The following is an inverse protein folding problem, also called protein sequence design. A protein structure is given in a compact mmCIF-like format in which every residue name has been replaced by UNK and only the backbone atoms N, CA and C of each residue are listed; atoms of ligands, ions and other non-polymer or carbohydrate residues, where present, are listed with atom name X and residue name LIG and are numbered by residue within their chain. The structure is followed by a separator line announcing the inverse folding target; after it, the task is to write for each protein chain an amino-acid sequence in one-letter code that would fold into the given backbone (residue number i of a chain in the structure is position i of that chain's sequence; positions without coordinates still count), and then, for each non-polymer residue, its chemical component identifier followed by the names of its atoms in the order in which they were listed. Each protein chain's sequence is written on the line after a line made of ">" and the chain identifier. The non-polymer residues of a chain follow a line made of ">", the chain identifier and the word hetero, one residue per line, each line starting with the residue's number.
data_IF_208066223554
#
_entry.id   IF_208066223554
#
_cell.length_a   1.000
_cell.length_b   1.000
_cell.length_c   1.000
_cell.angle_alpha   90.00
_cell.angle_beta   90.00
_cell.angle_gamma   90.00
#
_symmetry.space_group_name_H-M   'P 1'
#
loop_
_entity.id
_entity.type
_entity.pdbx_description
1 polymer ?
#
# COMPACT_ATOMS: atom_id res chain seq x y z
N UNK A 1 -49.80 48.85 -17.73
CA UNK A 1 -48.72 48.16 -17.11
C UNK A 1 -48.33 47.04 -17.61
N UNK A 2 -46.67 47.25 -18.21
CA UNK A 2 -45.66 46.69 -18.62
C UNK A 2 -44.32 46.38 -17.61
N UNK A 3 -44.10 45.58 -17.01
CA UNK A 3 -43.20 45.37 -15.72
C UNK A 3 -42.13 44.78 -16.76
N UNK A 4 -40.73 45.70 -16.56
CA UNK A 4 -39.71 45.72 -16.71
C UNK A 4 -38.75 44.80 -16.30
N UNK A 5 -38.61 43.39 -16.73
CA UNK A 5 -37.74 42.34 -16.47
C UNK A 5 -36.24 42.62 -16.17
N UNK A 6 -35.46 43.03 -15.31
CA UNK A 6 -34.35 43.27 -15.07
C UNK A 6 -33.21 42.41 -15.63
N UNK A 7 -32.63 42.43 -16.61
CA UNK A 7 -31.77 41.70 -17.40
C UNK A 7 -30.36 41.67 -16.27
N UNK A 8 -30.04 42.08 -15.88
CA UNK A 8 -28.50 42.52 -14.68
C UNK A 8 -28.32 41.60 -13.78
N UNK A 9 -29.49 40.91 -13.40
CA UNK A 9 -29.70 40.11 -12.57
C UNK A 9 -29.55 38.04 -13.01
N UNK A 10 -30.11 38.22 -13.75
CA UNK A 10 -29.51 37.68 -14.96
C UNK A 10 -28.21 37.02 -15.19
N UNK A 11 -27.68 37.69 -15.75
CA UNK A 11 -26.26 37.69 -16.20
C UNK A 11 -25.18 37.71 -15.01
N UNK A 12 -25.64 37.60 -13.65
CA UNK A 12 -25.25 37.60 -12.44
C UNK A 12 -24.80 35.72 -11.76
N UNK A 13 -26.24 35.50 -12.19
CA UNK A 13 -26.83 34.23 -11.83
C UNK A 13 -26.24 32.87 -12.58
N UNK A 14 -26.09 34.07 -14.02
CA UNK A 14 -25.40 32.21 -15.21
C UNK A 14 -23.57 33.01 -15.10
N UNK A 15 -23.08 33.90 -14.96
CA UNK A 15 -21.40 33.58 -14.71
C UNK A 15 -21.12 33.28 -13.55
N UNK A 16 -21.39 33.25 -12.65
CA UNK A 16 -21.02 32.06 -10.67
C UNK A 16 -20.81 31.03 -11.24
N UNK A 17 -21.68 30.29 -12.03
CA UNK A 17 -21.52 29.16 -12.26
C UNK A 17 -20.78 28.56 -13.31
N UNK A 18 -20.20 29.61 -13.97
CA UNK A 18 -19.47 29.37 -15.36
C UNK A 18 -18.05 29.65 -14.86
N UNK A 19 -18.02 30.86 -13.96
CA UNK A 19 -16.92 30.84 -13.03
C UNK A 19 -16.11 29.90 -12.00
N UNK A 20 -17.45 29.15 -11.51
CA UNK A 20 -16.72 27.93 -10.46
C UNK A 20 -16.61 26.67 -11.65
N UNK A 21 -17.63 26.30 -12.56
CA UNK A 21 -17.08 25.64 -13.39
C UNK A 21 -15.27 25.64 -14.30
N UNK A 22 -14.92 26.70 -14.59
CA UNK A 22 -13.67 27.23 -15.00
C UNK A 22 -12.83 26.87 -13.66
N UNK A 23 -12.94 27.46 -12.34
CA UNK A 23 -12.07 27.18 -11.39
C UNK A 23 -11.93 25.41 -11.08
N UNK A 24 -13.42 25.06 -11.17
CA UNK A 24 -12.96 23.34 -10.84
C UNK A 24 -12.53 22.95 -11.91
N UNK A 25 -12.62 22.57 -13.40
CA UNK A 25 -11.88 22.58 -14.58
C UNK A 25 -10.12 23.25 -14.36
N UNK A 26 -9.81 24.05 -13.92
CA UNK A 26 -8.58 24.77 -13.87
C UNK A 26 -7.69 23.95 -13.04
N UNK A 27 -8.12 23.84 -11.80
CA UNK A 27 -8.02 22.90 -10.30
C UNK A 27 -7.60 21.50 -10.52
N UNK A 28 -8.83 20.97 -11.71
CA UNK A 28 -8.56 19.57 -12.19
C UNK A 28 -7.34 19.55 -13.37
N UNK A 29 -7.53 20.65 -14.19
CA UNK A 29 -6.18 20.42 -14.86
C UNK A 29 -5.28 20.63 -14.20
N UNK A 30 -5.00 21.48 -13.63
CA UNK A 30 -3.45 21.82 -12.41
C UNK A 30 -3.66 20.51 -11.52
N UNK A 31 -4.48 19.84 -11.07
CA UNK A 31 -4.14 18.29 -10.37
C UNK A 31 -3.93 16.99 -11.38
N UNK A 32 -4.68 17.17 -12.64
CA UNK A 32 -3.86 16.17 -13.27
C UNK A 32 -2.50 16.30 -13.77
N UNK A 33 -2.12 17.74 -14.14
CA UNK A 33 -0.57 17.79 -14.68
C UNK A 33 0.46 17.84 -13.44
N UNK A 34 -0.19 17.82 -12.35
CA UNK A 34 0.80 17.51 -10.94
C UNK A 34 0.55 16.43 -11.10
N UNK A 35 -0.14 15.71 -10.55
CA UNK A 35 -0.32 14.09 -11.51
C UNK A 35 0.35 13.48 -12.39
N UNK A 36 0.43 14.36 -13.08
CA UNK A 36 1.31 14.14 -14.83
C UNK A 36 2.92 13.91 -14.03
N UNK A 37 2.99 15.26 -14.16
CA UNK A 37 4.71 15.53 -13.29
C UNK A 37 4.99 13.97 -12.48
N UNK A 38 4.39 13.72 -11.67
CA UNK A 38 4.30 12.85 -10.61
C UNK A 38 4.03 11.10 -11.07
N UNK A 39 3.68 11.44 -12.03
CA UNK A 39 3.84 10.09 -12.93
C UNK A 39 2.33 8.98 -12.94
N UNK A 40 1.05 10.05 -12.24
CA UNK A 40 -0.07 9.41 -11.03
C UNK A 40 -1.10 9.55 -12.21
N UNK A 41 -1.49 10.20 -13.56
CA UNK A 41 -2.48 10.11 -14.43
C UNK A 41 -2.68 8.26 -15.50
N UNK A 42 -1.62 7.22 -14.91
CA UNK A 42 -1.56 6.07 -15.81
C UNK A 42 -2.61 5.16 -15.19
N UNK A 43 -3.78 6.35 -14.10
CA UNK A 43 -4.62 5.27 -13.36
C UNK A 43 -6.00 5.54 -13.65
N UNK A 44 -6.23 6.76 -14.61
CA UNK A 44 -7.56 6.75 -15.50
C UNK A 44 -8.30 6.33 -16.98
N UNK A 45 -7.37 5.76 -17.67
CA UNK A 45 -7.58 5.25 -18.79
C UNK A 45 -8.29 3.84 -18.53
N UNK A 46 -9.36 3.14 -18.94
CA UNK A 46 -9.91 2.12 -18.74
C UNK A 46 -8.83 1.31 -19.68
N UNK A 47 -7.92 1.54 -20.25
CA UNK A 47 -7.11 0.67 -20.84
C UNK A 47 -5.33 1.15 -20.04
N UNK A 48 -5.51 1.56 -18.87
CA UNK A 48 -3.80 1.62 -18.02
C UNK A 48 -3.77 0.40 -18.35
N UNK A 49 -2.35 0.05 -19.09
CA UNK A 49 -1.65 -0.79 -18.04
C UNK A 49 -1.79 -1.02 -16.95
N UNK A 50 -2.54 -2.02 -16.33
CA UNK A 50 -2.00 -2.92 -14.87
C UNK A 50 -0.74 -2.61 -14.73
N UNK A 51 -0.47 -1.98 -13.53
CA UNK A 51 0.87 -1.39 -12.83
C UNK A 51 1.40 -2.81 -12.84
N UNK A 52 2.58 -3.13 -13.10
CA UNK A 52 3.16 -4.12 -13.31
C UNK A 52 4.01 -4.18 -12.11
N UNK A 53 3.59 -5.42 -11.34
CA UNK A 53 3.77 -6.35 -10.32
C UNK A 53 4.95 -6.95 -10.28
N UNK A 54 5.64 -7.43 -9.44
CA UNK A 54 6.86 -8.31 -9.36
C UNK A 54 6.37 -8.96 -7.64
N UNK A 55 6.89 -10.46 -8.06
CA UNK A 55 6.37 -10.96 -6.59
C UNK A 55 7.46 -12.25 -6.84
N UNK A 56 8.66 -12.12 -5.59
CA UNK A 56 9.42 -13.13 -5.63
C UNK A 56 9.13 -14.13 -4.45
N UNK A 57 9.65 -15.36 -5.34
CA UNK A 57 9.39 -16.43 -3.90
C UNK A 57 10.60 -17.27 -3.70
N UNK A 58 10.59 -17.61 -2.12
CA UNK A 58 12.16 -18.24 -1.92
C UNK A 58 11.71 -19.48 -1.16
N UNK A 59 11.98 -20.52 -1.63
CA UNK A 59 12.03 -21.79 -1.24
C UNK A 59 12.38 -22.63 -0.16
N UNK A 60 12.07 -23.39 0.16
CA UNK A 60 12.94 -24.36 1.34
C UNK A 60 13.60 -24.93 1.22
N UNK A 61 14.47 -24.90 2.54
CA UNK A 61 15.63 -26.09 2.71
C UNK A 61 15.71 -26.96 1.72
N UNK A 62 16.65 -27.19 1.03
CA UNK A 62 17.08 -28.57 -0.01
C UNK A 62 16.50 -28.37 -1.19
N UNK A 63 15.53 -27.32 -1.37
CA UNK A 63 14.43 -26.93 -2.99
C UNK A 63 14.97 -25.95 -3.78
N UNK A 64 14.62 -25.88 -4.91
CA UNK A 64 15.00 -24.69 -6.01
C UNK A 64 13.83 -23.94 -6.21
N UNK A 65 14.40 -22.65 -6.72
CA UNK A 65 13.44 -22.19 -7.33
C UNK A 65 12.16 -22.51 -8.83
N UNK A 66 13.17 -23.50 -9.71
CA UNK A 66 12.59 -24.10 -10.54
C UNK A 66 11.38 -24.99 -10.18
N UNK A 67 11.60 -25.66 -9.20
CA UNK A 67 10.55 -26.30 -8.59
C UNK A 67 9.57 -26.15 -7.86
N UNK A 68 9.23 -24.65 -7.88
CA UNK A 68 8.29 -23.92 -7.02
C UNK A 68 7.70 -22.67 -8.14
N UNK A 69 8.61 -22.89 -9.21
CA UNK A 69 7.42 -22.25 -10.45
C UNK A 69 5.88 -22.64 -10.54
N UNK A 70 5.69 -23.36 -10.35
CA UNK A 70 4.35 -24.19 -10.82
C UNK A 70 3.47 -23.22 -9.78
N UNK A 71 4.05 -23.15 -8.73
CA UNK A 71 2.74 -22.06 -7.99
C UNK A 71 2.21 -21.09 -8.65
N UNK A 72 2.82 -20.11 -9.04
CA UNK A 72 2.56 -18.91 -10.10
C UNK A 72 0.85 -19.35 -10.56
N UNK A 73 0.65 -20.40 -11.05
CA UNK A 73 -0.67 -21.24 -11.90
C UNK A 73 -1.73 -21.26 -10.90
N UNK A 74 -1.61 -20.96 -9.34
CA UNK A 74 -2.75 -21.08 -8.90
C UNK A 74 -3.46 -19.67 -8.66
N UNK A 75 -2.75 -18.30 -9.49
CA UNK A 75 -2.46 -17.03 -9.28
C UNK A 75 -3.67 -16.85 -10.67
N UNK A 76 -4.76 -16.92 -10.24
CA UNK A 76 -5.61 -17.31 -11.49
C UNK A 76 -6.57 -15.46 -11.82
N UNK A 77 -6.88 -14.57 -11.26
CA UNK A 77 -6.74 -13.65 -11.02
C UNK A 77 -6.58 -12.81 -12.32
N UNK A 78 -7.39 -11.78 -12.83
CA UNK A 78 -6.90 -10.86 -14.08
C UNK A 78 -5.58 -10.03 -13.15
N UNK A 79 -5.65 -9.47 -11.57
CA UNK A 79 -5.06 -8.89 -11.50
C UNK A 79 -3.50 -9.29 -11.64
N UNK A 80 -3.08 -10.68 -12.19
CA UNK A 80 -1.60 -11.15 -11.85
C UNK A 80 -1.53 -11.70 -13.53
N UNK A 81 -2.10 -10.86 -14.28
CA UNK A 81 -1.42 -11.03 -16.18
C UNK A 81 -0.07 -10.63 -16.25
N UNK A 82 -0.27 -9.15 -15.53
CA UNK A 82 1.07 -8.23 -16.01
C UNK A 82 2.22 -8.16 -14.69
N UNK A 83 1.97 -9.63 -13.49
CA UNK A 83 3.16 -9.55 -12.81
C UNK A 83 3.96 -10.35 -13.15
N UNK A 84 5.67 -10.11 -13.14
CA UNK A 84 6.93 -10.63 -13.25
C UNK A 84 6.98 -11.60 -12.40
N UNK A 85 6.95 -12.93 -12.23
CA UNK A 85 7.57 -14.20 -11.08
C UNK A 85 9.17 -14.16 -10.90
N UNK A 86 9.66 -14.05 -10.20
CA UNK A 86 10.81 -14.47 -10.03
C UNK A 86 10.92 -16.01 -8.34
N UNK A 87 11.63 -16.79 -9.06
CA UNK A 87 12.09 -18.03 -8.12
C UNK A 87 13.36 -18.28 -8.43
N UNK A 88 14.13 -17.46 -7.32
CA UNK A 88 15.43 -17.36 -7.40
C UNK A 88 16.20 -19.14 -6.76
N UNK A 89 17.31 -19.50 -6.88
CA UNK A 89 17.42 -20.94 -6.30
C UNK A 89 18.39 -20.32 -5.21
N UNK A 90 18.32 -20.98 -3.81
CA UNK A 90 19.83 -20.92 -2.90
C UNK A 90 21.31 -21.31 -3.72
N UNK A 91 21.99 -20.66 -3.00
CA UNK A 91 23.49 -21.34 -3.36
C UNK A 91 23.50 -22.75 -2.57
N UNK A 92 24.15 -23.44 -3.29
CA UNK A 92 24.80 -24.99 -2.12
C UNK A 92 25.55 -24.87 -0.92
N UNK A 93 25.20 -24.88 -0.05
CA UNK A 93 26.25 -25.03 1.51
C UNK A 93 25.92 -26.29 2.42
N UNK A 94 26.93 -26.41 3.07
CA UNK A 94 26.88 -27.80 4.07
C UNK A 94 25.41 -26.48 5.21
N UNK A 95 24.67 -28.01 5.42
CA UNK A 95 23.36 -27.65 6.72
C UNK A 95 23.58 -28.20 7.88
N UNK A 96 24.37 -27.38 8.98
CA UNK A 96 24.35 -28.00 10.32
C UNK A 96 22.85 -29.27 11.19
N UNK A 97 22.20 -28.80 10.94
CA UNK A 97 20.93 -29.70 11.17
C UNK A 97 20.94 -31.01 10.47
N UNK A 98 21.39 -31.05 9.12
CA UNK A 98 21.36 -32.45 8.34
C UNK A 98 22.85 -32.71 8.51
N UNK A 99 23.79 -32.68 9.14
CA UNK A 99 24.94 -33.27 9.79
C UNK A 99 25.93 -33.13 8.77
N UNK A 100 26.23 -31.68 8.10
CA UNK A 100 27.24 -31.14 7.59
C UNK A 100 26.54 -31.36 5.40
N UNK A 101 25.40 -32.47 5.47
CA UNK A 101 25.44 -32.31 4.06
C UNK A 101 25.03 -31.22 3.23
N UNK A 102 25.75 -31.35 2.12
CA UNK A 102 25.57 -30.16 1.24
C UNK A 102 23.95 -29.98 0.21
N UNK A 103 23.39 -29.19 0.42
CA UNK A 103 22.36 -28.62 -0.17
C UNK A 103 21.97 -27.34 -0.37
N UNK A 104 21.17 -26.76 -1.42
CA UNK A 104 20.67 -25.84 -1.62
C UNK A 104 20.18 -25.29 -0.28
N UNK A 105 20.72 -23.96 0.10
CA UNK A 105 20.07 -23.33 1.43
C UNK A 105 20.61 -22.12 1.53
N UNK A 106 19.45 -20.78 1.84
CA UNK A 106 19.85 -19.61 1.99
C UNK A 106 21.05 -19.49 3.13
N UNK A 107 20.53 -20.16 4.33
CA UNK A 107 21.47 -19.81 5.26
C UNK A 107 21.35 -20.88 6.52
N UNK A 108 22.23 -20.98 7.59
CA UNK A 108 22.38 -22.46 8.09
C UNK A 108 21.42 -22.30 9.07
N UNK A 109 20.92 -23.72 9.25
CA UNK A 109 19.79 -24.01 10.15
C UNK A 109 20.68 -25.39 11.24
N UNK A 110 20.96 -24.65 12.37
CA UNK A 110 21.44 -26.04 13.05
C UNK A 110 20.76 -26.87 13.62
N UNK A 111 19.02 -26.76 14.03
CA UNK A 111 18.53 -27.86 14.52
C UNK A 111 17.06 -27.87 14.40
N UNK A 112 16.19 -29.00 14.10
CA UNK A 112 15.36 -29.04 13.44
C UNK A 112 14.22 -30.53 14.53
N UNK A 113 13.54 -30.33 15.26
CA UNK A 113 12.64 -29.11 14.86
C UNK A 113 12.58 -27.58 15.38
N UNK A 114 12.38 -26.65 14.53
CA UNK A 114 12.28 -25.26 14.99
C UNK A 114 11.68 -24.83 15.66
N UNK A 115 12.07 -24.46 16.99
CA UNK A 115 11.26 -23.90 18.00
C UNK A 115 11.59 -22.07 18.18
N UNK A 116 10.72 -21.57 19.23
CA UNK A 116 11.09 -20.34 19.53
C UNK A 116 12.38 -20.33 20.01
N UNK A 117 13.22 -20.82 21.14
CA UNK A 117 14.10 -21.09 21.81
C UNK A 117 15.52 -21.35 20.52
N UNK A 118 14.81 -22.16 19.81
CA UNK A 118 16.10 -22.50 18.28
C UNK A 118 17.33 -21.39 17.96
N UNK A 119 18.64 -21.88 18.02
CA UNK A 119 19.45 -21.25 17.29
C UNK A 119 19.39 -20.60 16.56
N UNK A 120 20.21 -19.21 16.08
CA UNK A 120 19.70 -18.81 14.91
C UNK A 120 20.98 -18.07 14.20
N UNK A 121 21.29 -18.26 12.94
CA UNK A 121 22.61 -18.02 12.38
C UNK A 121 22.33 -16.36 11.64
N UNK A 122 22.07 -15.45 12.21
CA UNK A 122 21.96 -14.45 12.04
C UNK A 122 23.13 -13.60 10.92
N UNK A 123 24.20 -14.39 11.02
CA UNK A 123 25.56 -13.90 9.80
C UNK A 123 24.45 -14.25 8.64
N UNK A 124 24.54 -15.48 8.27
CA UNK A 124 24.11 -16.20 7.20
C UNK A 124 22.90 -15.82 6.08
N UNK A 125 21.52 -14.95 7.36
CA UNK A 125 20.50 -14.73 6.93
C UNK A 125 20.95 -13.18 6.63
N UNK A 126 21.63 -12.31 7.27
CA UNK A 126 22.18 -11.01 6.94
C UNK A 126 22.64 -11.23 5.29
N UNK A 127 23.48 -11.61 5.24
CA UNK A 127 24.16 -12.27 3.68
C UNK A 127 23.12 -12.54 2.77
N UNK A 128 22.39 -13.43 3.09
CA UNK A 128 21.05 -14.07 2.27
C UNK A 128 19.95 -12.51 1.88
N UNK A 129 19.67 -11.81 2.88
CA UNK A 129 19.30 -10.56 3.25
C UNK A 129 19.79 -9.54 1.99
N UNK A 130 21.08 -9.52 1.82
CA UNK A 130 21.70 -9.04 1.10
C UNK A 130 21.55 -9.30 -0.45
N UNK A 131 21.86 -10.43 -0.84
CA UNK A 131 21.54 -11.18 -2.16
C UNK A 131 19.73 -10.90 -2.57
N UNK A 132 18.46 -10.95 -1.55
CA UNK A 132 17.83 -10.49 -1.95
C UNK A 132 17.53 -9.12 -2.39
N UNK A 133 17.47 -8.67 -1.46
CA UNK A 133 17.73 -6.92 -1.32
C UNK A 133 18.15 -6.33 -3.16
N UNK A 134 19.32 -6.61 -3.60
CA UNK A 134 19.54 -7.08 -4.98
C UNK A 134 19.07 -7.36 -5.93
N UNK A 135 18.15 -8.47 -5.30
CA UNK A 135 17.10 -8.60 -6.69
C UNK A 135 15.85 -7.49 -6.35
N UNK A 136 15.34 -7.28 -5.57
CA UNK A 136 14.02 -6.45 -5.51
C UNK A 136 15.04 -4.89 -6.06
N UNK A 137 16.11 -4.16 -5.56
CA UNK A 137 16.65 -3.10 -6.12
C UNK A 137 16.79 -3.37 -8.13
N UNK A 138 17.12 -4.39 -8.15
CA UNK A 138 16.89 -4.23 -9.69
C UNK A 138 15.74 -4.16 -10.31
N UNK A 139 14.88 -4.87 -9.65
CA UNK A 139 13.14 -4.52 -10.26
C UNK A 139 12.31 -2.85 -10.29
N UNK A 140 13.12 -2.17 -8.93
CA UNK A 140 12.80 -1.12 -8.77
C UNK A 140 13.88 -0.69 -9.27
N UNK A 141 14.83 -0.60 -9.81
CA UNK A 141 15.57 0.48 -11.14
C UNK A 141 14.68 -0.08 -12.06
N UNK A 142 14.78 -1.06 -12.60
CA UNK A 142 13.75 -1.10 -14.21
C UNK A 142 12.09 -0.92 -13.74
N UNK A 143 11.88 0.31 -12.68
CA UNK A 143 10.57 1.16 -12.92
C UNK A 143 9.53 0.47 -12.12
N UNK A 144 9.51 -0.97 -11.12
CA UNK A 144 8.58 -1.15 -10.29
C UNK A 144 8.63 -0.61 -9.04
N UNK A 145 7.16 -0.47 -8.60
CA UNK A 145 7.12 0.38 -7.38
C UNK A 145 7.32 -0.36 -6.44
N UNK A 146 8.48 0.03 -5.56
CA UNK A 146 8.05 -0.84 -4.34
C UNK A 146 6.89 -1.70 -3.48
N UNK A 147 6.05 -0.48 -3.68
CA UNK A 147 4.87 -1.12 -3.02
C UNK A 147 3.90 -2.60 -3.85
N UNK A 148 4.62 -2.41 -5.41
CA UNK A 148 4.28 -3.82 -6.06
C UNK A 148 4.77 -4.58 -6.08
N UNK A 149 6.01 -4.68 -5.42
CA UNK A 149 6.79 -5.78 -5.23
C UNK A 149 6.53 -6.75 -4.15
N UNK A 150 5.80 -8.04 -4.07
CA UNK A 150 5.62 -8.60 -2.67
C UNK A 150 6.60 -9.92 -2.60
N UNK A 151 7.50 -10.06 -1.78
CA UNK A 151 8.13 -11.31 -1.07
C UNK A 151 7.51 -12.10 -0.27
N UNK A 152 7.39 -13.82 -0.84
CA UNK A 152 6.79 -14.45 -0.09
C UNK A 152 7.60 -15.64 -0.37
N UNK A 153 7.90 -16.98 0.95
CA UNK A 153 8.78 -17.80 0.93
C UNK A 153 7.91 -19.09 2.10
N UNK A 154 8.46 -20.14 1.50
CA UNK A 154 8.21 -21.02 2.63
C UNK A 154 9.33 -21.99 3.00
N UNK A 155 8.96 -21.71 4.51
CA UNK A 155 9.97 -22.46 5.46
C UNK A 155 11.52 -21.73 5.45
N UNK A 156 12.38 -21.67 5.24
CA UNK A 156 13.37 -21.17 5.31
C UNK A 156 12.98 -20.07 4.14
N UNK A 157 12.78 -20.00 3.02
CA UNK A 157 12.11 -18.91 2.18
C UNK A 157 11.25 -18.28 2.98
N UNK A 158 10.43 -18.49 4.03
CA UNK A 158 9.74 -17.82 5.10
C UNK A 158 10.25 -16.87 5.69
N UNK A 159 11.36 -17.51 6.38
CA UNK A 159 12.21 -16.99 7.52
C UNK A 159 12.97 -15.57 6.49
N UNK A 160 13.44 -16.05 5.39
CA UNK A 160 14.22 -15.13 4.88
C UNK A 160 13.16 -14.20 4.17
N UNK A 161 12.01 -14.62 3.72
CA UNK A 161 11.19 -13.18 3.38
C UNK A 161 10.59 -12.50 4.71
N UNK A 162 10.42 -13.17 5.93
CA UNK A 162 10.45 -11.24 6.74
C UNK A 162 11.85 -10.66 7.00
N UNK A 163 12.69 -11.41 6.83
CA UNK A 163 13.78 -10.88 7.27
C UNK A 163 13.95 -9.40 6.20
N UNK A 164 14.29 -9.82 4.70
CA UNK A 164 14.38 -9.35 3.93
C UNK A 164 13.17 -8.16 3.62
N UNK A 165 12.15 -8.66 4.36
CA UNK A 165 10.92 -7.18 4.64
C UNK A 165 11.57 -5.92 5.52
N UNK A 166 11.96 -6.63 6.95
CA UNK A 166 12.02 -5.78 7.91
C UNK A 166 13.52 -4.96 7.63
N UNK A 167 14.46 -5.26 7.09
CA UNK A 167 15.70 -4.83 6.45
C UNK A 167 15.43 -3.98 5.33
N UNK A 168 14.16 -3.81 4.64
CA UNK A 168 14.36 -3.03 3.58
C UNK A 168 14.37 -1.56 3.87
N UNK A 169 15.21 -0.89 3.02
CA UNK A 169 14.71 0.69 3.31
C UNK A 169 13.67 1.80 2.90
N UNK A 170 12.18 0.81 1.99
CA UNK A 170 11.48 1.35 1.37
C UNK A 170 9.90 0.35 1.78
N UNK A 171 9.27 1.15 2.19
CA UNK A 171 7.80 0.53 1.80
C UNK A 171 7.32 -0.56 0.80
N UNK A 172 7.22 -1.72 0.82
CA UNK A 172 7.21 -2.88 -0.24
C UNK A 172 5.40 -3.36 -0.04
N UNK A 173 4.97 -3.79 -0.99
CA UNK A 173 3.57 -4.17 -1.36
C UNK A 173 3.22 -5.21 -0.05
N UNK A 174 4.20 -6.14 0.01
CA UNK A 174 3.82 -6.99 1.42
C UNK A 174 4.71 -8.00 1.31
N UNK A 175 5.46 -8.89 2.75
CA UNK A 175 6.01 -10.54 2.88
C UNK A 175 4.77 -11.21 3.28
N UNK A 176 5.08 -12.38 2.50
CA UNK A 176 4.03 -13.66 2.89
C UNK A 176 5.02 -14.62 3.22
N UNK A 177 4.66 -15.13 4.64
CA UNK A 177 5.63 -16.26 5.22
C UNK A 177 4.08 -17.42 5.60
N UNK A 178 5.34 -18.47 4.89
CA UNK A 178 4.35 -20.08 5.18
C UNK A 178 5.29 -20.46 5.68
N UNK A 179 4.96 -21.01 6.87
CA UNK A 179 5.57 -22.25 7.93
C UNK A 179 6.94 -21.76 8.09
N UNK A 180 7.36 -20.52 8.41
CA UNK A 180 8.45 -20.04 8.47
C UNK A 180 8.67 -19.61 10.20
N UNK A 181 9.64 -18.58 10.85
CA UNK A 181 10.46 -18.32 11.48
C UNK A 181 10.80 -17.12 12.12
N UNK A 182 10.79 -16.21 12.97
CA UNK A 182 11.76 -15.27 13.16
C UNK A 182 12.87 -15.32 12.77
N UNK A 183 14.18 -15.09 11.85
CA UNK A 183 15.23 -15.47 12.11
C UNK A 183 16.59 -15.09 12.73
N UNK A 184 16.17 -14.19 13.66
CA UNK A 184 16.60 -12.77 14.56
C UNK A 184 16.37 -13.17 16.01
N UNK A 185 17.42 -12.41 16.50
CA UNK A 185 17.21 -12.36 18.32
C UNK A 185 16.30 -10.68 18.21
N UNK A 186 16.27 -10.17 19.34
CA UNK A 186 15.35 -8.93 19.38
C UNK A 186 16.08 -7.77 19.16
N UNK A 187 17.51 -7.81 19.30
CA UNK A 187 17.94 -6.58 18.34
C UNK A 187 18.22 -6.46 17.11
N UNK A 188 17.53 -6.94 16.26
CA UNK A 188 17.16 -6.66 15.09
C UNK A 188 16.08 -5.42 14.56
N UNK A 189 15.14 -5.49 15.85
CA UNK A 189 13.59 -4.16 15.97
C UNK A 189 14.71 -3.12 15.64
N UNK A 190 15.80 -2.98 16.00
CA UNK A 190 16.36 -1.32 16.42
C UNK A 190 16.66 -1.23 14.92
N UNK A 191 16.81 -1.96 14.20
CA UNK A 191 17.07 -1.62 12.60
C UNK A 191 16.07 -1.78 11.40
N UNK A 192 14.84 -1.57 11.85
CA UNK A 192 13.90 -2.28 11.49
C UNK A 192 13.61 -0.44 11.09
N UNK A 193 13.48 -0.43 9.78
CA UNK A 193 13.33 1.22 9.03
C UNK A 193 11.87 1.48 9.87
N UNK A 194 11.59 3.19 9.61
CA UNK A 194 9.86 3.75 9.54
C UNK A 194 9.48 3.11 8.44
N UNK A 195 9.88 2.95 7.25
CA UNK A 195 9.43 2.44 5.56
C UNK A 195 9.06 1.32 5.80
N UNK A 196 10.23 0.47 6.62
CA UNK A 196 10.23 -1.34 6.11
C UNK A 196 8.45 -1.25 7.64
N UNK A 197 8.11 -0.51 8.57
CA UNK A 197 7.34 -0.53 9.12
C UNK A 197 5.49 -0.85 8.29
N UNK A 198 5.84 -0.15 7.43
CA UNK A 198 4.45 0.12 7.07
C UNK A 198 4.28 -1.08 5.61
N UNK A 199 5.16 -2.55 5.70
CA UNK A 199 5.04 -3.38 4.60
C UNK A 199 4.40 -4.45 5.72
N UNK A 200 3.55 -4.63 5.04
CA UNK A 200 2.15 -5.59 5.74
C UNK A 200 2.48 -6.93 5.63
N UNK A 201 2.36 -7.72 6.92
CA UNK A 201 2.65 -9.00 6.65
C UNK A 201 1.77 -10.34 6.49
N UNK A 202 1.60 -11.06 6.06
CA UNK A 202 0.87 -12.50 6.20
C UNK A 202 1.60 -13.37 6.62
N UNK A 203 0.62 -13.75 7.64
CA UNK A 203 1.70 -15.43 8.13
C UNK A 203 0.72 -16.48 7.97
N UNK A 204 1.29 -17.23 7.44
CA UNK A 204 0.46 -18.67 7.32
C UNK A 204 1.11 -20.08 7.85
N UNK A 205 0.60 -20.60 9.05
CA UNK A 205 1.07 -21.95 9.30
C UNK A 205 0.33 -22.97 9.50
N UNK A 206 0.89 -23.87 9.34
CA UNK A 206 0.23 -25.30 9.94
C UNK A 206 -0.18 -25.80 11.69
N UNK A 207 -0.99 -26.04 12.14
CA UNK A 207 -0.81 -26.47 13.14
C UNK A 207 -0.13 -27.80 13.69
N UNK A 208 -0.24 -28.56 12.99
CA UNK A 208 0.05 -29.93 12.59
C UNK A 208 1.65 -30.01 12.39
N UNK A 209 2.29 -29.08 12.25
CA UNK A 209 3.69 -28.61 11.43
C UNK A 209 4.95 -29.12 12.49
N UNK A 210 5.72 -30.34 11.86
CA UNK A 210 6.26 -30.93 13.02
C UNK A 210 7.77 -30.40 12.70
N UNK A 211 7.97 -29.84 12.34
CA UNK A 211 9.38 -29.15 11.62
C UNK A 211 9.59 -27.61 11.77
N UNK A 212 8.80 -26.53 11.79
CA UNK A 212 8.50 -25.57 12.08
C UNK A 212 7.83 -25.46 13.17
N UNK A 213 7.79 -25.50 14.48
CA UNK A 213 6.90 -25.80 15.42
C UNK A 213 5.64 -24.58 15.47
N UNK A 214 4.56 -24.65 15.21
CA UNK A 214 3.46 -23.95 15.26
C UNK A 214 3.25 -22.42 16.47
N UNK A 215 4.19 -22.87 17.82
CA UNK A 215 4.60 -21.74 19.01
C UNK A 215 5.63 -20.71 18.10
N UNK A 216 6.86 -21.68 16.96
CA UNK A 216 7.84 -20.36 16.62
C UNK A 216 7.14 -19.43 15.19
N UNK A 217 5.95 -19.88 14.71
CA UNK A 217 4.79 -19.30 13.93
C UNK A 217 3.97 -18.17 14.72
N UNK A 218 3.86 -18.54 15.95
CA UNK A 218 2.33 -17.65 17.25
C UNK A 218 3.91 -16.53 17.69
N UNK A 219 4.76 -16.93 17.52
CA UNK A 219 5.12 -15.56 17.91
C UNK A 219 5.93 -13.91 17.26
N UNK A 220 5.38 -14.65 15.70
CA UNK A 220 5.75 -13.70 15.16
C UNK A 220 4.56 -12.29 15.70
N UNK A 221 3.26 -12.40 15.27
CA UNK A 221 1.85 -11.19 15.86
C UNK A 221 2.68 -10.63 16.90
N UNK A 222 3.06 -10.88 18.13
CA UNK A 222 3.77 -9.94 19.39
C UNK A 222 4.85 -9.30 18.97
N UNK A 223 5.95 -10.25 17.94
CA UNK A 223 7.29 -9.18 17.29
C UNK A 223 6.35 -8.65 16.55
N UNK A 224 6.06 -8.44 15.81
CA UNK A 224 5.68 -7.06 14.61
C UNK A 224 5.14 -6.17 15.20
N UNK A 225 3.75 -6.20 16.63
CA UNK A 225 3.29 -5.67 17.35
C UNK A 225 4.03 -4.79 17.94
N UNK A 226 4.98 -5.40 18.56
CA UNK A 226 6.36 -4.46 19.39
C UNK A 226 7.28 -3.37 18.77
N UNK A 227 7.10 -4.03 17.05
CA UNK A 227 8.09 -3.08 16.14
C UNK A 227 6.92 -2.10 15.62
N UNK A 228 6.15 -2.39 15.90
CA UNK A 228 4.47 -1.24 14.73
C UNK A 228 4.30 -1.80 13.43
N UNK A 229 4.33 -3.24 13.45
CA UNK A 229 4.24 -3.67 11.83
C UNK A 229 3.11 -4.54 12.05
N UNK A 230 1.97 -4.53 10.64
CA UNK A 230 0.91 -4.91 10.61
C UNK A 230 1.13 -6.83 10.56
N UNK A 231 0.72 -7.45 11.30
CA UNK A 231 0.26 -9.29 10.81
C UNK A 231 -0.95 -9.78 10.61
N UNK A 232 -1.01 -10.33 9.75
CA UNK A 232 -2.06 -11.03 9.41
C UNK A 232 -1.45 -12.64 9.57
N UNK A 233 -2.22 -13.26 10.72
CA UNK A 233 -1.80 -14.63 10.98
C UNK A 233 -3.03 -15.46 10.79
N UNK A 234 -2.79 -16.76 10.03
CA UNK A 234 -3.72 -17.72 9.69
C UNK A 234 -2.68 -18.78 10.02
N UNK A 235 -3.53 -19.86 10.56
CA UNK A 235 -3.40 -20.73 11.52
C UNK A 235 -4.56 -21.85 10.67
N UNK A 236 -3.67 -22.93 9.89
CA UNK A 236 -4.39 -24.14 9.78
C UNK A 236 -4.59 -25.71 10.42
N UNK A 237 -5.26 -25.73 10.61
CA UNK A 237 -5.36 -27.27 11.92
C UNK A 237 -5.04 -28.34 11.74
N UNK A 238 -5.06 -28.67 10.33
CA UNK A 238 -4.80 -30.30 10.04
C UNK A 238 -3.71 -30.23 9.24
N UNK A 239 -2.87 -28.92 8.67
CA UNK A 239 -1.59 -28.62 7.97
C UNK A 239 -0.42 -29.19 8.45
N UNK A 240 0.27 -29.80 7.76
CA UNK A 240 1.75 -29.79 9.11
C UNK A 240 2.80 -29.12 7.96
N UNK A 241 3.79 -29.54 7.78
CA UNK A 241 4.94 -28.96 6.85
C UNK A 241 5.04 -28.91 5.43
N UNK A 242 4.01 -28.39 5.29
CA UNK A 242 3.47 -28.52 3.59
C UNK A 242 2.53 -26.88 3.13
N UNK A 243 2.33 -26.41 1.83
CA UNK A 243 1.64 -25.47 1.41
C UNK A 243 0.87 -26.01 1.03
N UNK A 244 -0.92 -25.64 1.26
CA UNK A 244 -2.38 -26.23 0.71
C UNK A 244 -2.55 -24.88 -0.01
N UNK A 245 -3.21 -25.43 -1.25
CA UNK A 245 -3.96 -24.63 -1.79
C UNK A 245 -4.96 -23.67 -1.54
N UNK A 246 -5.13 -24.02 -0.55
CA UNK A 246 -5.79 -22.53 0.56
C UNK A 246 -5.33 -21.28 0.89
N UNK A 247 -4.18 -21.93 1.00
CA UNK A 247 -3.38 -20.91 1.76
C UNK A 247 -2.42 -19.89 0.77
N UNK A 248 -2.65 -20.79 -0.75
CA UNK A 248 -2.37 -19.57 -1.89
C UNK A 248 -3.53 -19.07 -2.41
N UNK A 249 -4.61 -19.86 -1.98
CA UNK A 249 -5.88 -18.33 -2.77
C UNK A 249 -5.93 -17.48 -1.58
N UNK A 250 -5.68 -17.94 -0.78
CA UNK A 250 -5.40 -16.62 0.48
C UNK A 250 -4.85 -15.99 0.35
N UNK A 251 -3.81 -16.10 0.00
CA UNK A 251 -1.97 -14.96 -0.37
C UNK A 251 -2.93 -14.38 -1.88
N UNK A 252 -3.03 -15.00 -2.38
CA UNK A 252 -3.94 -14.08 -3.68
C UNK A 252 -5.19 -13.30 -3.52
N UNK A 253 -6.03 -13.37 -2.73
CA UNK A 253 -7.04 -12.41 -2.73
C UNK A 253 -6.28 -11.22 -1.36
N UNK A 254 -5.47 -11.77 -0.34
CA UNK A 254 -4.66 -10.90 0.34
C UNK A 254 -3.87 -9.68 -0.23
N UNK A 255 -2.95 -10.57 -1.83
CA UNK A 255 -2.20 -9.49 -2.79
C UNK A 255 -3.65 -8.56 -3.18
N UNK A 256 -4.58 -9.22 -4.20
CA UNK A 256 -5.63 -8.17 -4.74
C UNK A 256 -6.13 -6.75 -3.62
N UNK A 257 -6.13 -7.68 -2.33
CA UNK A 257 -6.85 -6.51 -1.43
C UNK A 257 -6.18 -5.19 -1.30
N UNK A 258 -4.48 -5.53 -1.60
CA UNK A 258 -3.93 -4.12 -1.93
C UNK A 258 -3.50 -3.35 -2.96
N UNK A 259 -4.08 -3.85 -4.22
CA UNK A 259 -4.27 -3.45 -5.42
C UNK A 259 -5.64 -2.54 -5.13
N UNK A 260 -6.64 -2.93 -4.46
CA UNK A 260 -8.15 -2.40 -4.64
C UNK A 260 -8.27 -1.05 -3.36
N UNK A 261 -7.66 -1.08 -2.30
CA UNK A 261 -7.31 0.01 -1.38
C UNK A 261 -7.15 1.21 -2.48
N UNK A 262 -6.20 1.46 -3.03
CA UNK A 262 -5.71 2.39 -3.80
C UNK A 262 -6.84 2.72 -4.58
N UNK A 263 -6.91 1.74 -5.82
CA UNK A 263 -8.94 1.89 -6.51
C UNK A 263 -9.77 2.73 -5.75
N UNK A 264 -10.23 2.32 -4.47
CA UNK A 264 -11.66 2.43 -3.85
C UNK A 264 -11.30 3.99 -3.69
N UNK A 265 -9.72 4.15 -2.66
CA UNK A 265 -9.36 5.53 -2.79
C UNK A 265 -9.69 6.57 -3.88
N UNK A 266 -9.39 6.03 -4.91
CA UNK A 266 -9.49 7.16 -6.40
C UNK A 266 -10.94 7.09 -6.67
N UNK A 267 -11.60 6.20 -6.65
CA UNK A 267 -13.05 5.99 -6.79
C UNK A 267 -13.39 7.09 -6.09
N UNK A 268 -13.74 7.05 -4.48
CA UNK A 268 -14.42 7.88 -3.71
C UNK A 268 -14.01 9.43 -3.97
N UNK A 269 -12.78 9.56 -4.35
CA UNK A 269 -12.33 11.12 -4.32
C UNK A 269 -12.91 11.52 -5.49
N UNK A 270 -13.01 11.07 -6.58
CA UNK A 270 -13.76 11.57 -7.97
C UNK A 270 -15.24 11.03 -7.71
N UNK A 271 -15.52 10.23 -7.00
CA UNK A 271 -17.48 10.36 -6.97
C UNK A 271 -17.69 11.36 -5.94
N UNK A 272 -17.01 11.81 -5.19
CA UNK A 272 -17.34 13.14 -4.53
C UNK A 272 -16.79 14.54 -5.52
N UNK A 273 -15.73 14.69 -6.33
CA UNK A 273 -15.58 15.55 -6.80
C UNK A 273 -16.72 15.71 -8.66
N UNK A 274 -17.52 14.90 -8.68
CA UNK A 274 -18.20 14.63 -9.95
C UNK A 274 -19.69 14.83 -9.60
N UNK A 275 -19.73 14.47 -7.87
CA UNK A 275 -21.45 14.39 -7.99
C UNK A 275 -21.44 14.57 -6.41
N UNK A 276 -20.97 16.00 -6.12
CA UNK A 276 -21.37 16.33 -4.41
C UNK A 276 -22.79 15.59 -4.30
N UNK A 277 -23.07 15.10 -2.96
CA UNK A 277 -24.30 14.54 -2.66
C UNK A 277 -25.24 15.68 -2.41
N UNK A 278 -26.22 15.84 -2.80
CA UNK A 278 -27.51 16.62 -3.06
C UNK A 278 -27.92 17.34 -1.81
N UNK A 279 -27.43 16.91 -0.67
CA UNK A 279 -27.83 17.26 0.62
C UNK A 279 -26.68 18.59 1.14
N UNK A 280 -25.87 18.50 0.35
CA UNK A 280 -24.78 19.40 1.05
C UNK A 280 -25.98 21.16 0.54
N UNK A 281 -26.63 21.01 -0.82
CA UNK A 281 -27.06 21.99 -1.70
C UNK A 281 -27.67 23.20 0.02
N UNK A 282 -28.90 22.24 0.40
CA UNK A 282 -29.68 22.87 1.12
C UNK A 282 -28.81 23.61 2.76
N UNK A 283 -27.84 22.77 3.09
CA UNK A 283 -26.98 23.44 4.19
C UNK A 283 -26.32 24.68 3.59
N UNK A 284 -25.76 24.41 2.51
CA UNK A 284 -24.81 25.80 2.19
C UNK A 284 -25.91 26.58 1.65
N UNK A 285 -26.93 26.97 1.53
CA UNK A 285 -27.74 27.65 0.70
C UNK A 285 -28.28 28.72 2.35
N UNK A 286 -28.94 28.12 3.36
CA UNK A 286 -29.45 28.34 4.51
C UNK A 286 -28.34 29.32 5.49
N UNK A 287 -26.89 29.00 5.37
CA UNK A 287 -25.56 29.10 5.83
C UNK A 287 -24.73 30.40 5.49
N UNK A 288 -25.14 30.78 4.16
CA UNK A 288 -24.66 31.48 3.55
C UNK A 288 -25.13 33.08 3.73
N UNK A 289 -26.63 32.97 4.06
CA UNK A 289 -27.39 34.23 4.42
C UNK A 289 -26.78 34.80 5.90
N UNK A 290 -26.06 34.54 6.31
CA UNK A 290 -25.66 34.82 7.65
C UNK A 290 -24.78 35.26 8.27
N UNK A 291 -23.93 35.54 6.92
CA UNK A 291 -22.46 36.45 7.05
C UNK A 291 -21.05 35.73 8.07
N UNK A 292 -21.48 34.16 8.39
CA UNK A 292 -20.38 33.79 9.05
C UNK A 292 -19.00 33.41 8.59
N UNK A 293 -17.87 33.98 9.08
CA UNK A 293 -16.41 33.52 8.10
C UNK A 293 -16.53 32.40 8.59
N UNK A 294 -16.87 31.36 8.13
CA UNK A 294 -16.47 29.75 9.24
C UNK A 294 -15.81 28.88 8.23
N UNK A 295 -14.50 28.49 9.24
CA UNK A 295 -13.39 27.44 9.39
C UNK A 295 -14.72 25.90 9.23
N UNK A 296 -14.21 25.24 8.74
CA UNK A 296 -14.93 23.96 8.63
C UNK A 296 -14.16 23.12 8.78
N UNK A 297 -14.22 21.88 9.57
CA UNK A 297 -13.61 20.39 9.37
C UNK A 297 -14.81 19.43 9.00
N UNK A 298 -14.20 19.14 7.80
CA UNK A 298 -15.03 17.88 7.24
C UNK A 298 -14.62 16.33 8.30
N UNK A 299 -15.08 15.85 9.07
CA UNK A 299 -14.61 14.31 9.90
C UNK A 299 -14.79 13.37 9.17
N UNK A 300 -14.02 12.41 8.55
CA UNK A 300 -14.03 11.39 8.13
C UNK A 300 -13.50 10.02 9.32
N UNK A 301 -13.29 8.72 9.23
CA UNK A 301 -13.12 7.75 10.07
C UNK A 301 -11.28 8.23 10.04
N UNK A 302 -10.90 8.81 8.78
CA UNK A 302 -9.10 8.71 8.64
C UNK A 302 -8.84 10.06 7.82
N UNK A 303 -9.68 10.96 7.70
CA UNK A 303 -9.58 11.95 7.12
C UNK A 303 -10.21 13.54 7.73
N UNK A 304 -9.53 14.42 7.29
CA UNK A 304 -9.82 15.45 7.26
C UNK A 304 -9.37 16.45 6.38
N UNK A 305 -10.81 17.36 6.07
CA UNK A 305 -10.48 18.61 5.23
C UNK A 305 -10.94 19.69 5.70
N UNK A 306 -9.86 20.66 5.67
CA UNK A 306 -10.29 22.54 6.29
C UNK A 306 -9.97 23.21 4.90
N UNK A 307 -11.13 23.76 4.56
CA UNK A 307 -11.21 24.53 3.21
C UNK A 307 -11.67 25.73 3.53
N UNK A 308 -10.29 27.10 3.37
CA UNK A 308 -10.57 28.44 3.87
C UNK A 308 -10.72 29.50 2.75
N UNK A 309 -11.80 29.95 2.64
CA UNK A 309 -11.75 31.29 1.96
C UNK A 309 -11.08 32.63 2.61
N UNK A 310 -10.50 32.97 1.78
CA UNK A 310 -9.98 34.41 2.06
C UNK A 310 -10.66 35.53 0.92
N UNK A 311 -10.97 36.69 1.56
CA UNK A 311 -10.86 37.52 0.32
C UNK A 311 -9.80 38.28 0.29
N UNK A 312 -9.40 38.58 -1.23
CA UNK A 312 -7.95 39.09 -1.47
C UNK A 312 -8.25 40.19 -2.37
N UNK A 313 -8.44 41.62 -2.04
CA UNK A 313 -8.48 42.19 -3.15
C UNK A 313 -9.98 42.19 -3.98
N UNK A 314 -10.19 43.10 -4.66
CA UNK A 314 -11.16 43.29 -6.34
C UNK A 314 -10.88 43.76 -7.10
N UNK A 315 -11.42 43.46 -8.38
CA UNK A 315 -11.57 44.43 -9.67
C UNK A 315 -12.67 45.42 -9.21
N UNK A 316 -12.34 46.87 -9.29
CA UNK A 316 -12.66 47.81 -9.58
C UNK A 316 -14.21 47.54 -10.98
N UNK A 317 -15.26 47.71 -10.51
CA UNK A 317 -16.32 47.92 -12.47
C UNK A 317 -17.19 48.98 -12.00
N UNK A 318 -16.43 49.90 -12.90
CA UNK A 318 -17.22 50.83 -12.97
C UNK A 318 -18.39 51.69 -13.45
N UNK A 319 -19.05 50.57 -14.28
CA UNK A 319 -20.03 50.61 -14.35
C UNK A 319 -21.66 50.41 -13.50
N UNK A 320 -21.30 49.63 -12.64
CA UNK A 320 -22.11 49.01 -11.66
C UNK A 320 -21.35 49.70 -10.09
N UNK A 321 -20.40 50.50 -10.52
CA UNK A 321 -20.13 51.66 -9.19
C UNK A 321 -19.45 50.28 -7.79
N UNK A 322 -19.19 49.04 -8.01
CA UNK A 322 -18.99 48.09 -6.69
C UNK A 322 -17.80 47.47 -7.40
N UNK A 323 -17.06 47.22 -6.22
CA UNK A 323 -15.83 46.77 -5.94
C UNK A 323 -15.66 44.97 -5.95
N UNK A 324 -15.59 44.10 -7.02
CA UNK A 324 -15.51 42.72 -7.16
C UNK A 324 -14.57 41.94 -6.75
N UNK A 325 -15.02 41.06 -5.38
CA UNK A 325 -13.91 40.68 -4.86
C UNK A 325 -13.40 38.85 -5.66
N UNK A 326 -12.18 39.09 -5.37
CA UNK A 326 -11.77 37.89 -5.97
C UNK A 326 -11.34 36.48 -4.91
N UNK A 327 -12.54 35.45 -4.28
CA UNK A 327 -12.29 34.67 -3.57
C UNK A 327 -10.75 33.87 -3.88
N UNK A 328 -9.99 34.00 -2.98
CA UNK A 328 -8.95 32.58 -2.66
C UNK A 328 -9.29 31.70 -1.87
N UNK A 329 -9.18 30.34 -2.54
CA UNK A 329 -9.32 28.95 -1.59
C UNK A 329 -8.42 28.62 -1.94
N UNK A 330 -7.66 28.08 -0.15
CA UNK A 330 -7.05 27.50 0.25
C UNK A 330 -7.52 26.20 0.72
N UNK A 331 -6.81 24.73 0.46
CA UNK A 331 -7.52 23.09 0.91
C UNK A 331 -6.63 23.02 1.32
N UNK A 332 -6.90 22.48 2.72
CA UNK A 332 -5.64 21.83 3.56
C UNK A 332 -6.88 20.24 3.14
N UNK A 333 -5.86 19.13 3.35
CA UNK A 333 -6.26 17.90 3.42
C UNK A 333 -5.21 17.34 4.65
N UNK A 334 -5.55 16.05 5.65
CA UNK A 334 -4.92 15.58 6.45
C UNK A 334 -5.59 14.19 6.46
N UNK A 335 -4.48 13.03 6.51
CA UNK A 335 -4.99 11.64 6.27
C UNK A 335 -3.80 10.99 6.70
N UNK A 336 -4.30 10.08 7.84
CA UNK A 336 -3.66 9.17 8.78
C UNK A 336 -2.62 10.20 9.36
N UNK A 337 -2.90 11.53 9.67
CA UNK A 337 -1.77 12.62 10.33
C UNK A 337 -0.78 13.39 9.61
N UNK A 338 -1.12 12.73 8.41
CA UNK A 338 0.01 13.70 7.14
C UNK A 338 -1.17 15.06 6.61
N UNK A 339 -0.04 16.01 6.42
CA UNK A 339 -0.75 17.35 6.52
C UNK A 339 -0.51 17.53 4.63
N UNK A 340 -1.53 17.90 3.50
CA UNK A 340 -1.07 18.37 2.91
C UNK A 340 -2.04 19.60 2.18
N UNK A 341 -1.02 20.66 2.10
CA UNK A 341 -1.95 21.92 1.42
C UNK A 341 -1.27 22.18 0.11
N UNK A 342 -2.85 22.41 -0.22
CA UNK A 342 -3.36 22.77 -1.71
C UNK A 342 -3.79 24.19 -1.95
#
# INVERSE_FOLDING_TARGET
>A
MRAEVNTTTALSTLLRPIALFSATVAITVLSASLLHRRGLLHLANPQTHMARSFILWLHGLGDSGPANEPIRTFFTSPEFRNTKWSFPSAPTSPVSCNYGAVMPSWFDIHEIPIGIASPKDEGGVLKAVKSIHSIIDKEVAAGISPENIFICGFSQGGALTLASVLLYPRTLGGGAVFSGWIPFNNTIKEKVSPEARKTPILWSHGMADPTVLFEAGQAAPPFMEDIGMQCEFKAYPNLGHSISTEELKSLELWIKGRYKKIFLFIKEVFKYLIHPPLDYKDQYQRKMRIGILNRKWIKFKHLFLEVKGRRVGGTWDPENNLEMPHPILSVRLEFDGKKFNL
#
